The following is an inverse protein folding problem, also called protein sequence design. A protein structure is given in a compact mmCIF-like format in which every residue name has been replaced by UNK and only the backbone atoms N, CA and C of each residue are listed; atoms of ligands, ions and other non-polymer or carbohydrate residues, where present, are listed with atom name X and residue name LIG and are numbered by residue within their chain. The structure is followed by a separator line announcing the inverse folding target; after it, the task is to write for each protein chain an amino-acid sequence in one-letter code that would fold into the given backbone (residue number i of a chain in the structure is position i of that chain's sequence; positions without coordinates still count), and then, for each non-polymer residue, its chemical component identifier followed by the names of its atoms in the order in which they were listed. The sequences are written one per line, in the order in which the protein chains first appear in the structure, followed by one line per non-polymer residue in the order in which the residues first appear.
data_IF_627683150789
#
_entry.id   IF_627683150789
#
_cell.length_a   1.000
_cell.length_b   1.000
_cell.length_c   1.000
_cell.angle_alpha   90.00
_cell.angle_beta   90.00
_cell.angle_gamma   90.00
#
_symmetry.space_group_name_H-M   'P 1'
#
loop_
_entity.id
_entity.type
_entity.pdbx_description
1 polymer ?
#
# COMPACT_ATOMS: atom_id res chain seq x y z
N UNK A 1 -74.17 -20.02 -18.92
CA UNK A 1 -74.26 -18.32 -19.04
C UNK A 1 -72.90 -17.53 -19.20
N UNK A 2 -72.40 -17.03 -20.33
CA UNK A 2 -71.26 -16.24 -20.52
C UNK A 2 -70.23 -16.38 -20.49
N UNK A 3 -68.74 -16.28 -21.12
CA UNK A 3 -67.88 -15.91 -22.37
C UNK A 3 -66.79 -15.15 -21.93
N UNK A 4 -65.74 -15.38 -22.29
CA UNK A 4 -65.39 -15.63 -23.90
C UNK A 4 -63.69 -16.11 -23.58
N UNK A 5 -62.80 -16.43 -24.36
CA UNK A 5 -61.35 -16.17 -24.90
C UNK A 5 -60.96 -14.63 -25.52
N UNK A 6 -60.20 -14.09 -24.78
CA UNK A 6 -59.07 -13.38 -25.79
C UNK A 6 -57.38 -13.58 -25.22
N UNK A 7 -56.85 -13.84 -25.85
CA UNK A 7 -55.47 -13.52 -25.79
C UNK A 7 -55.00 -12.09 -26.43
N UNK A 8 -54.25 -11.41 -25.81
CA UNK A 8 -53.59 -10.57 -26.40
C UNK A 8 -52.50 -10.44 -25.67
N UNK A 9 -51.50 -10.82 -25.98
CA UNK A 9 -49.83 -10.54 -25.55
C UNK A 9 -49.45 -8.97 -25.97
N UNK A 10 -49.05 -8.66 -24.62
CA UNK A 10 -48.20 -7.28 -24.94
C UNK A 10 -46.54 -7.39 -24.58
N UNK A 11 -45.82 -7.58 -25.35
CA UNK A 11 -44.34 -8.08 -25.03
C UNK A 11 -44.02 -6.10 -25.02
N UNK A 12 -43.61 -5.71 -23.32
CA UNK A 12 -42.79 -4.99 -23.54
C UNK A 12 -41.46 -4.77 -22.23
N UNK A 13 -40.32 -4.96 -22.21
CA UNK A 13 -39.09 -4.49 -21.29
C UNK A 13 -39.50 -5.52 -19.87
N UNK A 14 -38.38 -6.64 -20.11
CA UNK A 14 -37.58 -6.80 -18.86
C UNK A 14 -36.91 -5.80 -18.13
N UNK A 15 -37.33 -5.39 -16.77
CA UNK A 15 -36.40 -4.76 -15.99
C UNK A 15 -36.03 -5.56 -14.86
N UNK A 16 -35.37 -6.57 -15.03
CA UNK A 16 -34.46 -6.91 -13.74
C UNK A 16 -33.57 -6.21 -13.26
N UNK A 17 -34.07 -6.09 -11.96
CA UNK A 17 -33.86 -5.47 -10.60
C UNK A 17 -33.02 -6.15 -10.11
N UNK A 18 -31.67 -6.25 -10.70
CA UNK A 18 -30.39 -6.50 -10.42
C UNK A 18 -29.70 -5.56 -9.77
N UNK A 19 -29.57 -5.95 -7.88
CA UNK A 19 -28.75 -5.49 -7.32
C UNK A 19 -27.18 -5.31 -7.82
N UNK A 20 -26.68 -3.88 -8.23
CA UNK A 20 -25.41 -3.98 -8.78
C UNK A 20 -24.69 -5.24 -7.82
N UNK A 21 -23.45 -5.43 -9.10
CA UNK A 21 -22.35 -6.98 -8.73
C UNK A 21 -21.85 -6.04 -7.35
N UNK A 22 -21.42 -6.80 -6.27
CA UNK A 22 -20.56 -5.47 -5.35
C UNK A 22 -19.69 -5.64 -6.51
N UNK A 23 -18.73 -3.90 -6.76
CA UNK A 23 -17.96 -4.15 -7.27
C UNK A 23 -16.56 -4.93 -6.00
N UNK A 24 -16.58 -5.91 -6.86
CA UNK A 24 -14.95 -6.90 -6.38
C UNK A 24 -14.24 -5.96 -7.35
N UNK A 25 -13.76 -4.95 -6.54
CA UNK A 25 -12.03 -4.73 -7.27
C UNK A 25 -11.35 -5.96 -7.28
N UNK A 26 -11.63 -6.01 -8.19
CA UNK A 26 -10.18 -7.13 -9.01
C UNK A 26 -9.17 -7.01 -8.39
N UNK A 27 -8.43 -7.96 -7.94
CA UNK A 27 -6.61 -7.55 -8.14
C UNK A 27 -6.62 -6.09 -7.41
N UNK A 28 -6.42 -5.96 -5.89
CA UNK A 28 -5.78 -4.58 -5.38
C UNK A 28 -3.76 -5.50 -5.80
N UNK A 29 -3.86 -4.79 -6.44
CA UNK A 29 -2.27 -5.08 -6.72
C UNK A 29 -1.89 -4.81 -5.47
N UNK A 30 -0.46 -5.45 -4.87
CA UNK A 30 0.04 -5.29 -3.43
C UNK A 30 0.15 -3.77 -3.55
N UNK A 31 -0.05 -3.13 -2.56
CA UNK A 31 0.49 -1.79 -1.99
C UNK A 31 1.06 -1.01 -2.77
N UNK A 32 0.21 -0.25 -4.11
CA UNK A 32 1.25 0.35 -5.15
C UNK A 32 1.72 1.90 -4.15
N UNK A 33 3.27 1.92 -3.37
CA UNK A 33 3.84 2.51 -3.41
C UNK A 33 3.66 4.03 -4.22
N UNK A 34 2.48 4.89 -4.51
CA UNK A 34 2.34 5.77 -5.81
C UNK A 34 3.47 6.71 -5.70
N UNK A 35 3.73 7.24 -4.72
CA UNK A 35 4.89 8.40 -4.49
C UNK A 35 6.02 8.22 -4.81
N UNK A 36 6.82 8.65 -5.78
CA UNK A 36 8.31 8.64 -5.68
C UNK A 36 9.01 9.36 -5.18
N UNK A 37 9.69 8.73 -4.39
CA UNK A 37 10.54 9.27 -3.14
C UNK A 37 12.03 10.31 -3.86
N UNK A 38 12.34 10.93 -3.45
CA UNK A 38 13.36 11.14 -4.07
C UNK A 38 15.06 10.29 -3.75
N UNK A 39 15.46 10.66 -4.36
CA UNK A 39 17.15 9.54 -4.40
C UNK A 39 17.64 9.72 -3.05
N UNK A 40 18.02 10.75 -2.61
CA UNK A 40 18.22 11.03 -0.98
C UNK A 40 17.16 10.66 -0.20
N UNK A 41 16.55 10.64 -0.12
CA UNK A 41 15.20 10.22 0.79
C UNK A 41 15.14 8.76 1.21
N UNK A 42 15.15 8.33 -0.31
CA UNK A 42 15.35 6.94 -0.60
C UNK A 42 16.38 6.36 0.09
N UNK A 43 17.65 6.82 -0.08
CA UNK A 43 18.58 6.51 1.03
C UNK A 43 18.74 6.63 2.06
N UNK A 44 17.83 7.93 3.02
CA UNK A 44 18.19 7.89 4.36
C UNK A 44 16.63 6.66 4.70
N UNK A 45 16.01 6.74 3.95
CA UNK A 45 14.74 5.76 4.18
C UNK A 45 15.87 4.06 4.35
N UNK A 46 16.43 3.31 3.09
CA UNK A 46 16.73 1.83 3.15
C UNK A 46 18.10 2.20 4.88
N UNK A 47 18.97 2.70 5.11
CA UNK A 47 19.81 2.99 6.01
C UNK A 47 19.37 3.77 6.90
N UNK A 48 17.96 4.00 7.12
CA UNK A 48 17.51 4.63 8.53
C UNK A 48 18.21 3.47 9.72
N UNK A 49 18.04 2.23 10.00
CA UNK A 49 19.15 1.42 10.95
C UNK A 49 20.04 2.49 11.63
N UNK A 50 20.86 2.32 10.50
CA UNK A 50 22.36 3.33 11.03
C UNK A 50 22.25 4.19 11.42
N UNK A 51 21.34 5.67 9.97
CA UNK A 51 21.95 6.83 10.49
C UNK A 51 21.07 6.67 11.71
N UNK A 52 19.87 5.97 12.35
CA UNK A 52 19.59 6.55 13.67
C UNK A 52 20.12 6.16 15.08
N UNK A 53 21.22 5.42 14.70
CA UNK A 53 22.22 4.61 16.01
C UNK A 53 20.71 4.03 16.20
N UNK A 54 19.73 3.29 16.14
CA UNK A 54 19.28 1.99 16.56
C UNK A 54 20.21 0.58 16.29
N UNK A 55 21.23 0.60 15.44
CA UNK A 55 21.85 -0.40 15.39
C UNK A 55 22.25 -0.71 16.53
N UNK A 56 23.28 0.74 17.39
CA UNK A 56 23.84 0.20 18.39
C UNK A 56 22.70 0.61 20.10
N UNK A 57 21.88 0.29 19.56
CA UNK A 57 20.38 0.50 20.94
C UNK A 57 19.78 -0.75 21.13
N UNK A 58 19.53 -0.90 22.19
CA UNK A 58 17.98 -2.17 22.58
C UNK A 58 16.97 -2.40 22.04
N UNK A 59 16.86 -3.73 21.48
CA UNK A 59 15.94 -3.52 20.63
C UNK A 59 14.45 -2.95 20.83
N UNK A 60 14.26 -2.90 22.14
CA UNK A 60 13.33 -2.21 22.54
C UNK A 60 12.93 -0.67 22.21
N UNK A 61 14.33 -0.11 21.76
CA UNK A 61 14.19 0.66 21.40
C UNK A 61 14.11 1.39 20.06
N UNK A 62 14.29 0.26 19.11
CA UNK A 62 14.99 0.84 18.08
C UNK A 62 14.06 1.13 16.54
N UNK A 63 12.69 0.30 16.69
CA UNK A 63 11.74 1.08 16.05
C UNK A 63 11.33 2.24 16.11
N UNK A 64 11.00 3.11 17.78
CA UNK A 64 10.97 4.11 17.87
C UNK A 64 11.78 4.80 17.29
N UNK A 65 13.45 4.58 17.41
CA UNK A 65 14.38 5.65 17.20
C UNK A 65 14.47 5.50 15.34
N UNK A 66 14.17 4.54 14.88
CA UNK A 66 14.09 4.59 13.22
C UNK A 66 13.15 5.62 13.10
N UNK A 67 11.77 5.46 13.64
CA UNK A 67 10.65 6.22 13.28
C UNK A 67 11.02 7.51 13.34
N UNK A 68 11.45 8.01 14.59
CA UNK A 68 11.87 9.19 14.79
C UNK A 68 13.00 10.22 14.16
N UNK A 69 14.02 9.12 13.87
CA UNK A 69 15.07 9.78 12.50
C UNK A 69 14.28 9.91 11.25
N UNK A 70 13.36 9.27 10.89
CA UNK A 70 12.85 9.19 9.47
C UNK A 70 11.64 10.51 9.92
N UNK A 71 11.13 10.39 10.62
CA UNK A 71 10.02 11.41 10.68
C UNK A 71 10.91 13.05 10.68
N UNK A 72 12.21 12.77 11.04
CA UNK A 72 12.87 14.10 10.64
C UNK A 72 13.19 14.98 9.16
N UNK A 73 13.49 13.22 8.96
CA UNK A 73 14.32 13.55 7.88
C UNK A 73 13.67 13.70 6.13
N UNK A 74 12.42 12.67 6.35
CA UNK A 74 11.71 12.32 5.45
C UNK A 74 10.30 13.52 4.85
N UNK A 75 10.75 14.94 4.83
CA UNK A 75 10.16 15.58 5.18
C UNK A 75 8.99 15.93 3.84
N UNK A 76 9.17 16.05 2.80
CA UNK A 76 9.12 16.17 1.20
C UNK A 76 7.44 15.40 1.54
N UNK A 77 6.95 16.50 0.67
CA UNK A 77 5.21 16.08 0.47
C UNK A 77 5.18 14.29 0.20
N UNK A 78 6.05 14.07 -0.68
CA UNK A 78 5.94 12.83 -1.61
C UNK A 78 6.37 11.55 -0.72
N UNK A 79 7.67 12.14 0.41
CA UNK A 79 8.09 11.27 1.33
C UNK A 79 6.92 10.76 2.45
N UNK A 80 6.52 11.86 2.72
CA UNK A 80 5.41 11.51 3.93
C UNK A 80 4.15 10.66 3.13
N UNK A 81 3.92 11.01 2.07
CA UNK A 81 2.71 10.00 1.53
C UNK A 81 3.22 8.57 1.54
N UNK A 82 4.48 8.62 1.08
CA UNK A 82 5.05 7.18 0.93
C UNK A 82 5.04 6.47 2.13
N UNK A 83 5.75 7.26 3.05
CA UNK A 83 5.35 6.46 4.74
C UNK A 83 4.10 6.37 5.05
N UNK A 84 3.14 7.05 4.66
CA UNK A 84 1.95 6.93 5.54
C UNK A 84 1.19 5.62 4.47
N UNK A 85 1.66 5.28 2.81
CA UNK A 85 1.34 4.06 2.47
C UNK A 85 1.97 2.80 3.12
N UNK A 86 3.17 3.36 3.12
CA UNK A 86 4.36 2.19 4.33
C UNK A 86 3.69 1.69 5.12
N UNK A 87 3.30 2.78 5.93
CA UNK A 87 2.41 2.45 7.71
C UNK A 87 1.08 1.75 7.11
N UNK A 88 0.20 1.61 5.81
CA UNK A 88 -0.96 0.85 6.09
C UNK A 88 -0.86 -0.19 5.45
N UNK A 89 0.69 -1.01 5.08
CA UNK A 89 0.95 -2.18 4.95
C UNK A 89 0.95 -2.85 6.11
N UNK A 90 0.53 -2.89 7.45
CA UNK A 90 0.12 -2.78 8.94
C UNK A 90 1.14 -4.01 9.19
N UNK A 91 0.88 -4.87 9.56
CA UNK A 91 1.82 -6.19 9.86
C UNK A 91 2.40 -7.13 8.93
N UNK A 92 1.83 -6.58 7.58
CA UNK A 92 2.52 -7.50 6.60
C UNK A 92 4.24 -7.01 6.07
N UNK A 93 4.35 -8.06 7.02
CA UNK A 93 6.38 -8.10 6.69
C UNK A 93 6.67 -7.87 5.29
N UNK A 94 6.00 -9.45 4.67
CA UNK A 94 6.34 -9.51 3.37
C UNK A 94 6.50 -8.66 2.48
N UNK A 95 5.16 -7.83 2.73
CA UNK A 95 5.20 -6.50 1.70
C UNK A 95 5.51 -5.37 1.76
N UNK A 96 5.78 -5.44 3.22
CA UNK A 96 7.07 -4.04 3.89
C UNK A 96 8.71 -4.05 3.19
N UNK A 97 8.70 -5.48 3.48
CA UNK A 97 10.10 -5.80 2.39
C UNK A 97 10.50 -5.58 1.59
N UNK A 98 8.98 -6.13 0.78
CA UNK A 98 9.22 -6.18 -1.12
C UNK A 98 9.14 -4.72 -1.25
N UNK A 99 8.41 -4.10 -0.76
CA UNK A 99 8.38 -1.98 -1.08
C UNK A 99 9.58 -1.81 -0.49
N UNK A 100 10.47 -2.27 0.10
CA UNK A 100 11.67 -1.38 0.35
C UNK A 100 12.65 -1.81 -0.61
N UNK A 101 12.65 -3.19 -0.57
CA UNK A 101 13.55 -3.82 -1.86
C UNK A 101 13.28 -3.17 -3.32
N UNK A 102 11.88 -2.72 -3.59
CA UNK A 102 11.29 -2.10 -4.90
C UNK A 102 11.82 -0.83 -4.83
N UNK A 103 11.88 0.03 -3.41
CA UNK A 103 12.67 1.25 -3.61
C UNK A 103 14.00 1.24 -3.89
N UNK A 104 14.57 0.87 -3.34
CA UNK A 104 15.95 0.31 -3.49
C UNK A 104 16.24 -0.06 -5.27
N UNK A 105 15.79 -0.99 -5.33
CA UNK A 105 15.69 -1.05 -7.48
C UNK A 105 15.66 0.25 -7.84
N UNK A 106 14.67 0.85 -7.04
CA UNK A 106 13.72 1.99 -8.38
C UNK A 106 14.94 2.96 -8.35
N UNK A 107 16.09 3.60 -7.10
CA UNK A 107 16.64 4.77 -7.14
C UNK A 107 18.27 4.24 -7.35
N UNK A 108 18.39 2.43 -7.78
CA UNK A 108 19.62 2.09 -8.26
C UNK A 108 20.69 2.14 -6.75
N UNK A 109 19.96 1.92 -5.68
CA UNK A 109 20.61 1.56 -4.08
C UNK A 109 21.02 0.22 -4.42
N UNK A 110 22.27 -0.24 -3.81
CA UNK A 110 23.25 -1.81 -4.19
C UNK A 110 22.18 -2.13 -2.66
N UNK A 111 21.61 -1.77 -2.03
CA UNK A 111 20.80 -2.48 -0.53
C UNK A 111 20.04 -1.23 0.20
N UNK A 112 19.27 -2.30 1.21
CA UNK A 112 18.26 -1.89 2.32
C UNK A 112 18.29 -2.34 3.35
N UNK A 113 19.29 -1.89 4.30
CA UNK A 113 19.14 -2.66 5.50
C UNK A 113 17.77 -2.62 6.74
N UNK A 114 17.29 -1.75 6.01
CA UNK A 114 15.61 -1.53 6.92
C UNK A 114 14.97 -3.03 6.43
N UNK A 115 15.22 -3.11 5.25
CA UNK A 115 14.68 -4.16 4.40
C UNK A 115 14.69 -5.63 5.23
N UNK A 116 15.69 -5.54 6.03
CA UNK A 116 16.22 -7.16 6.77
C UNK A 116 15.34 -6.69 7.87
N UNK A 117 14.85 -5.83 8.41
CA UNK A 117 14.24 -6.00 9.26
C UNK A 117 12.84 -6.37 9.00
N UNK A 118 12.30 -6.67 8.33
CA UNK A 118 10.86 -7.26 7.99
C UNK A 118 11.07 -8.42 7.57
N UNK A 119 12.31 -9.36 7.88
CA UNK A 119 12.17 -10.59 7.93
C UNK A 119 11.42 -11.34 9.20
#
# INVERSE_FOLDING_TARGET
MRALLVVLAVAACQRSSDPPPPRGSAGGAGPSLVATLTRSEAEDLCFAVDRSGAAADVAANRNYLIADWLGKQIVSETGRAWMADFARLGQDKAARRTALERLAKTHGLADCPLAAMWQ
#
